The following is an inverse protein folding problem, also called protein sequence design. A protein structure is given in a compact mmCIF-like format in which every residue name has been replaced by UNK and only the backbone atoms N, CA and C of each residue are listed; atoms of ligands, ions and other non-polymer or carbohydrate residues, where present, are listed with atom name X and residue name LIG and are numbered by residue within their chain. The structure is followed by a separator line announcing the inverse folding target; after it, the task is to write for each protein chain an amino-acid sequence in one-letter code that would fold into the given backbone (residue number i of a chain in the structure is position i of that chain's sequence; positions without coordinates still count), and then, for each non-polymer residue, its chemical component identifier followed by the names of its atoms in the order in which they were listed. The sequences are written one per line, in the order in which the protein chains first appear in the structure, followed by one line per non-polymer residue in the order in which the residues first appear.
data_IF_718372983180
#
_entry.id   IF_718372983180
#
_cell.length_a   1.000
_cell.length_b   1.000
_cell.length_c   1.000
_cell.angle_alpha   90.00
_cell.angle_beta   90.00
_cell.angle_gamma   90.00
#
_symmetry.space_group_name_H-M   'P 1'
#
loop_
_entity.id
_entity.type
_entity.pdbx_description
1 polymer ?
#
# COMPACT_ATOMS: atom_id res chain seq x y z
N UNK A 1 7.88 -2.62 17.39
CA UNK A 1 8.48 -2.24 16.79
C UNK A 1 8.97 -0.75 16.47
N UNK A 2 9.89 -0.34 16.84
CA UNK A 2 10.41 0.99 17.03
C UNK A 2 10.63 1.38 15.39
N UNK A 3 9.39 2.10 15.27
CA UNK A 3 9.19 2.40 13.63
C UNK A 3 10.36 4.12 13.33
N UNK A 4 10.58 4.24 14.39
CA UNK A 4 11.51 5.49 14.01
C UNK A 4 12.81 5.20 13.68
N UNK A 5 13.40 4.23 13.97
CA UNK A 5 14.76 3.67 13.28
C UNK A 5 14.52 2.89 12.02
N UNK A 6 13.39 2.87 11.64
CA UNK A 6 12.88 2.31 10.10
C UNK A 6 13.08 3.50 9.38
N UNK A 7 14.05 3.20 8.07
CA UNK A 7 14.37 4.37 7.02
C UNK A 7 13.33 4.07 6.03
N UNK A 8 12.83 5.41 5.46
CA UNK A 8 11.58 5.62 4.08
C UNK A 8 12.43 4.38 3.39
N UNK A 9 13.48 4.09 2.99
CA UNK A 9 14.00 3.52 2.20
C UNK A 9 15.39 3.74 1.85
N UNK A 10 16.08 2.72 1.18
CA UNK A 10 17.34 3.31 0.70
C UNK A 10 17.40 4.26 -0.24
N UNK A 11 17.16 4.42 -0.95
CA UNK A 11 17.26 5.56 -1.86
C UNK A 11 15.46 6.44 -2.32
N UNK A 12 14.41 6.78 -1.76
CA UNK A 12 13.62 7.10 -2.01
C UNK A 12 13.40 8.17 -2.82
N UNK A 13 12.09 8.29 -4.08
CA UNK A 13 11.05 7.77 -4.18
C UNK A 13 11.39 6.34 -4.61
N UNK A 14 13.17 5.99 -5.37
CA UNK A 14 13.21 4.82 -6.04
C UNK A 14 12.79 3.85 -5.76
N UNK A 15 13.39 3.84 -4.02
CA UNK A 15 12.78 2.28 -3.22
C UNK A 15 12.17 2.61 -1.95
N UNK A 16 11.51 1.76 -1.36
CA UNK A 16 10.44 2.58 -0.26
C UNK A 16 10.51 1.19 0.68
N UNK A 17 10.82 1.53 1.68
CA UNK A 17 10.58 0.36 2.97
C UNK A 17 8.85 0.25 3.09
N UNK A 18 8.50 -0.62 3.05
CA UNK A 18 6.79 -0.83 3.57
C UNK A 18 6.89 -1.72 4.93
N UNK A 19 6.22 -1.18 6.30
CA UNK A 19 5.76 -1.86 6.92
C UNK A 19 4.30 -2.82 6.97
N UNK A 20 4.65 -3.92 6.74
CA UNK A 20 3.07 -5.44 5.91
C UNK A 20 2.31 -5.11 7.30
N UNK A 21 1.21 -4.80 6.79
CA UNK A 21 -0.19 -4.90 7.78
C UNK A 21 -0.91 -6.13 7.22
N UNK A 22 -1.25 -6.26 6.85
CA UNK A 22 -1.94 -7.70 5.75
C UNK A 22 -1.45 -8.33 4.95
N UNK A 23 -1.27 -10.03 5.31
CA UNK A 23 -1.19 -10.77 3.93
C UNK A 23 -1.77 -10.92 2.49
N UNK A 24 -0.70 -11.09 1.53
CA UNK A 24 -1.92 -11.50 0.24
C UNK A 24 -2.80 -13.05 0.87
N UNK A 25 -3.78 -12.79 0.43
CA UNK A 25 -4.51 -13.92 0.32
C UNK A 25 -5.10 -14.45 2.21
N UNK A 26 -4.90 -13.34 2.49
CA UNK A 26 -4.61 -14.00 4.03
C UNK A 26 -6.17 -14.23 4.80
N UNK A 27 -6.49 -14.61 6.01
CA UNK A 27 -7.72 -14.04 6.47
C UNK A 27 -8.44 -12.67 6.46
N UNK A 28 -10.06 -12.68 6.36
CA UNK A 28 -10.39 -11.19 5.93
C UNK A 28 -10.42 -10.62 6.84
N UNK A 29 -9.22 -9.93 8.16
CA UNK A 29 -8.76 -9.03 9.16
C UNK A 29 -8.29 -8.14 8.38
N UNK A 30 -8.80 -6.91 8.78
CA UNK A 30 -7.81 -5.85 8.38
C UNK A 30 -6.80 -5.66 9.78
N UNK A 31 -5.51 -5.21 9.56
CA UNK A 31 -4.81 -5.40 10.84
C UNK A 31 -4.56 -3.76 10.33
N UNK A 32 -4.32 -3.10 11.41
CA UNK A 32 -3.33 -1.31 11.30
C UNK A 32 -2.82 -1.45 12.70
N UNK A 33 -1.38 -0.82 12.17
CA UNK A 33 -0.55 -0.38 13.11
C UNK A 33 -0.97 1.06 13.77
N UNK A 34 -0.53 0.66 15.05
CA UNK A 34 -1.07 1.70 16.09
C UNK A 34 0.34 2.17 16.39
N UNK A 35 0.92 3.36 15.80
CA UNK A 35 2.22 4.25 15.83
C UNK A 35 2.99 4.37 16.93
N UNK A 36 2.09 4.50 17.59
CA UNK A 36 2.31 5.03 19.49
C UNK A 36 2.88 3.53 20.27
N UNK A 37 2.15 2.62 19.99
CA UNK A 37 2.06 1.53 21.02
C UNK A 37 2.97 0.51 19.76
N UNK A 38 3.49 0.51 18.76
CA UNK A 38 4.14 -0.19 17.60
C UNK A 38 3.43 -1.54 17.73
N UNK A 39 2.46 -1.65 17.77
CA UNK A 39 1.94 -2.92 17.67
C UNK A 39 0.68 -2.91 16.78
N UNK A 40 0.23 -3.99 15.83
CA UNK A 40 -0.66 -4.43 15.16
C UNK A 40 -2.10 -4.51 16.01
N UNK A 41 -3.17 -3.71 15.74
CA UNK A 41 -4.62 -3.82 16.09
C UNK A 41 -5.27 -4.53 14.84
N UNK A 42 -6.07 -5.05 15.42
CA UNK A 42 -7.56 -5.27 14.56
C UNK A 42 -8.28 -4.63 14.31
N UNK A 43 -8.47 -3.57 13.20
CA UNK A 43 -8.97 -2.38 12.81
C UNK A 43 -10.48 -3.38 12.19
N UNK A 44 -10.96 -3.77 11.63
CA UNK A 44 -11.85 -4.76 11.75
C UNK A 44 -11.90 -5.94 10.91
N UNK A 45 -13.25 -6.93 11.08
CA UNK A 45 -13.46 -8.09 9.87
C UNK A 45 -13.75 -7.23 8.58
N UNK A 46 -13.16 -7.84 7.46
CA UNK A 46 -13.92 -7.57 6.26
C UNK A 46 -15.48 -8.02 5.84
N UNK A 47 -16.67 -7.42 5.82
CA UNK A 47 -17.43 -7.78 5.98
C UNK A 47 -18.00 -8.90 4.45
N UNK A 48 -17.04 -8.30 3.34
CA UNK A 48 -17.31 -9.18 2.46
C UNK A 48 -16.23 -10.55 2.21
N UNK A 49 -16.45 -11.58 1.74
CA UNK A 49 -16.12 -12.86 1.23
C UNK A 49 -14.85 -12.69 0.44
N UNK A 50 -13.80 -11.31 0.43
CA UNK A 50 -12.51 -10.55 -0.36
C UNK A 50 -11.50 -10.90 0.41
N UNK A 51 -10.53 -11.07 -0.37
CA UNK A 51 -8.98 -11.33 0.18
C UNK A 51 -7.98 -10.06 -0.18
N UNK A 52 -6.96 -9.93 0.39
CA UNK A 52 -6.64 -9.07 -0.18
C UNK A 52 -5.35 -9.69 -1.19
N UNK A 53 -5.65 -8.91 -2.55
CA UNK A 53 -4.61 -9.59 -3.74
C UNK A 53 -3.15 -9.28 -3.83
N UNK A 54 -2.88 -8.70 -2.65
CA UNK A 54 -1.04 -8.54 -2.28
C UNK A 54 -1.07 -7.86 -1.35
N UNK A 55 0.38 -8.03 -0.75
CA UNK A 55 0.39 -8.09 0.92
C UNK A 55 0.54 -6.39 0.93
N UNK A 56 -0.26 -6.10 2.07
CA UNK A 56 -0.57 -4.45 1.83
C UNK A 56 -0.05 -3.53 3.52
N UNK A 57 0.49 -2.67 2.89
CA UNK A 57 0.52 -1.79 4.46
C UNK A 57 1.18 -0.83 4.12
N UNK A 58 2.18 0.52 5.11
CA UNK A 58 2.40 1.46 4.69
C UNK A 58 3.87 1.70 4.49
N UNK A 59 4.04 3.25 4.24
CA UNK A 59 5.39 3.66 4.40
C UNK A 59 5.89 4.41 5.81
N UNK A 60 7.17 4.10 6.60
CA UNK A 60 6.80 5.07 7.72
C UNK A 60 7.63 6.37 7.64
N UNK A 61 7.24 7.38 7.99
CA UNK A 61 7.51 8.61 7.78
C UNK A 61 7.40 9.27 6.62
N UNK A 62 6.07 9.28 6.20
CA UNK A 62 4.83 9.76 4.96
C UNK A 62 3.70 10.02 5.76
N UNK A 63 3.38 10.89 5.03
CA UNK A 63 2.04 11.75 5.15
C UNK A 63 1.01 12.34 4.35
N UNK A 64 0.36 11.34 3.68
CA UNK A 64 -0.99 11.79 2.91
C UNK A 64 -1.81 12.89 3.13
N UNK A 65 -2.44 13.20 2.40
CA UNK A 65 -3.39 14.54 2.10
C UNK A 65 -4.49 14.38 3.37
N UNK A 66 -5.08 12.90 3.53
CA UNK A 66 -6.30 12.44 4.74
C UNK A 66 -5.37 12.71 6.18
N UNK A 67 -4.06 12.41 6.19
CA UNK A 67 -3.61 12.58 7.40
C UNK A 67 -2.72 11.29 7.67
N UNK A 68 -3.04 10.29 6.98
CA UNK A 68 -2.47 9.00 7.40
C UNK A 68 -0.90 9.17 6.30
N UNK A 69 -0.16 7.50 6.96
CA UNK A 69 0.71 7.47 5.60
C UNK A 69 0.40 6.46 4.45
N UNK A 70 1.48 6.82 3.76
CA UNK A 70 1.46 6.49 2.13
C UNK A 70 1.32 5.13 2.24
N UNK A 71 -0.29 4.49 1.66
CA UNK A 71 -0.73 2.79 1.66
C UNK A 71 0.03 2.74 0.43
N UNK A 72 0.56 0.97 0.70
CA UNK A 72 0.92 0.32 -0.74
C UNK A 72 0.77 -1.38 -1.11
N UNK A 73 0.32 -1.22 -1.69
CA UNK A 73 -0.37 -3.15 -2.18
C UNK A 73 1.10 -3.02 -2.52
N UNK A 74 1.53 -4.45 -2.46
CA UNK A 74 2.84 -5.32 -2.77
C UNK A 74 2.64 -6.15 -3.63
N UNK A 75 2.74 -6.17 -4.83
CA UNK A 75 1.95 -7.21 -6.10
C UNK A 75 2.76 -8.33 -6.02
N UNK A 76 3.31 -8.97 -5.36
CA UNK A 76 4.10 -10.25 -5.24
C UNK A 76 2.82 -11.63 -4.54
N UNK A 77 3.41 -12.71 -4.98
CA UNK A 77 2.31 -14.03 -4.71
C UNK A 77 2.88 -14.38 -3.53
N UNK A 78 3.61 -13.70 -2.21
CA UNK A 78 3.79 -14.69 -1.14
C UNK A 78 3.30 -14.01 -0.20
N UNK A 79 2.55 -14.99 0.62
CA UNK A 79 2.14 -13.76 1.90
C UNK A 79 3.61 -13.53 2.49
N UNK A 80 3.44 -12.19 3.45
CA UNK A 80 4.54 -11.81 4.59
C UNK A 80 4.12 -11.89 5.38
N UNK A 81 5.07 -12.17 6.89
CA UNK A 81 4.77 -11.74 7.51
C UNK A 81 4.10 -10.26 8.34
N UNK A 82 3.19 -9.87 9.00
CA UNK A 82 2.47 -9.04 9.31
C UNK A 82 3.53 -8.42 10.59
N UNK A 83 3.90 -6.97 10.27
CA UNK A 83 4.77 -6.75 10.96
C UNK A 83 6.35 -6.43 10.64
N UNK A 84 6.42 -7.35 9.23
CA UNK A 84 7.75 -7.25 8.72
C UNK A 84 7.93 -6.20 7.98
N UNK A 85 9.31 -5.79 7.79
CA UNK A 85 9.36 -4.61 6.53
C UNK A 85 10.35 -5.27 5.21
N UNK A 86 9.66 -5.04 4.51
CA UNK A 86 9.98 -5.29 3.21
C UNK A 86 10.31 -3.67 2.18
N UNK A 87 11.43 -4.07 1.16
CA UNK A 87 11.77 -2.57 0.45
C UNK A 87 11.30 -3.23 -0.60
N UNK A 88 10.36 -2.93 -1.54
CA UNK A 88 9.87 -2.18 -2.74
C UNK A 88 10.24 -1.11 -3.74
N UNK A 89 10.03 -1.29 -4.62
CA UNK A 89 10.06 -0.44 -6.12
C UNK A 89 8.61 -0.14 -6.24
N UNK A 90 7.95 1.19 -5.96
CA UNK A 90 6.66 1.78 -6.47
C UNK A 90 7.11 1.67 -8.48
N UNK A 91 5.66 1.41 -8.59
CA UNK A 91 5.31 1.10 -10.27
C UNK A 91 4.38 1.49 -10.51
N UNK A 92 3.70 2.26 -9.85
CA UNK A 92 2.27 2.87 -10.08
C UNK A 92 1.96 3.33 -8.75
N UNK A 93 0.25 3.85 -9.28
CA UNK A 93 -0.63 4.14 -8.19
C UNK A 93 -2.38 4.05 -8.79
N UNK A 94 -3.17 3.27 -7.67
CA UNK A 94 -4.41 3.28 -8.16
C UNK A 94 -5.08 4.79 -7.28
N UNK A 95 -5.97 5.14 -7.94
CA UNK A 95 -6.24 6.75 -7.14
C UNK A 95 -7.79 6.43 -7.24
N UNK A 96 -8.74 6.38 -6.21
CA UNK A 96 -9.65 6.13 -6.04
C UNK A 96 -10.42 7.61 -5.15
N UNK A 97 -11.51 7.55 -4.95
CA UNK A 97 -12.59 8.28 -3.68
C UNK A 97 -13.32 7.56 -2.97
N UNK A 98 -13.16 7.95 -1.79
CA UNK A 98 -13.91 7.18 -1.03
C UNK A 98 -15.03 8.10 -0.17
N UNK A 99 -15.79 7.53 0.92
CA UNK A 99 -16.48 9.10 1.80
C UNK A 99 -15.37 9.83 2.89
N UNK A 100 -14.19 9.52 2.84
CA UNK A 100 -13.30 10.53 3.82
C UNK A 100 -12.63 11.38 2.89
N UNK A 101 -12.86 11.17 1.22
CA UNK A 101 -11.97 11.84 0.03
C UNK A 101 -11.42 10.79 -0.57
N UNK A 102 -10.23 11.87 -0.97
CA UNK A 102 -9.56 11.58 -2.17
C UNK A 102 -8.69 10.02 -1.67
N UNK A 103 -8.66 8.71 -1.82
CA UNK A 103 -7.54 7.67 -1.19
C UNK A 103 -7.04 6.96 -2.56
N UNK A 104 -5.85 6.44 -2.28
CA UNK A 104 -4.42 6.60 -3.65
C UNK A 104 -3.67 5.19 -2.85
N UNK A 105 -3.30 4.38 -4.11
CA UNK A 105 -2.91 3.20 -2.87
C UNK A 105 -1.43 2.61 -4.24
N UNK A 106 -0.43 3.27 -3.22
CA UNK A 106 0.51 2.85 -4.10
C UNK A 106 1.22 1.59 -4.57
N UNK A 107 1.71 1.26 -5.73
CA UNK A 107 1.56 -0.23 -6.05
C UNK A 107 2.87 -0.08 -6.25
N UNK A 108 3.23 -1.81 -5.73
CA UNK A 108 5.00 -1.42 -5.81
C UNK A 108 4.56 -2.89 -5.87
N UNK A 109 6.30 -3.54 -6.81
CA UNK A 109 7.09 -4.94 -6.65
C UNK A 109 8.04 -5.09 -5.66
N UNK A 110 8.64 -6.11 -5.08
CA UNK A 110 9.49 -6.52 -4.20
C UNK A 110 11.57 -5.67 -4.92
N UNK A 111 12.18 -5.04 -4.24
CA UNK A 111 13.11 -4.45 -5.03
C UNK A 111 14.44 -5.49 -5.66
N UNK A 112 14.99 -5.58 -6.50
CA UNK A 112 16.04 -6.84 -7.20
C UNK A 112 16.35 -7.40 -6.35
N UNK A 113 17.15 -6.57 -5.58
CA UNK A 113 17.99 -7.35 -4.60
C UNK A 113 17.53 -8.38 -3.86
N UNK A 114 16.08 -8.55 -3.34
CA UNK A 114 15.33 -9.74 -2.99
C UNK A 114 14.91 -10.94 -3.66
N UNK A 115 14.73 -10.26 -5.18
CA UNK A 115 14.17 -11.34 -6.21
C UNK A 115 14.32 -10.56 -7.45
N UNK A 116 14.76 -11.58 -8.68
CA UNK A 116 14.50 -10.88 -10.06
C UNK A 116 13.64 -11.40 -10.41
N UNK A 117 12.58 -11.66 -10.27
CA UNK A 117 11.24 -12.21 -10.50
C UNK A 117 10.52 -11.03 -11.35
N UNK A 118 11.08 -9.93 -10.66
CA UNK A 118 10.39 -8.31 -10.78
C UNK A 118 11.15 -7.24 -11.22
N UNK A 119 12.50 -8.08 -12.30
CA UNK A 119 13.39 -6.89 -12.51
C UNK A 119 12.88 -6.29 -13.56
N UNK A 120 12.54 -6.20 -14.59
CA UNK A 120 11.63 -6.22 -15.54
C UNK A 120 10.54 -5.25 -15.45
N UNK A 121 9.58 -5.48 -14.17
CA UNK A 121 8.59 -5.05 -13.83
C UNK A 121 9.07 -3.28 -13.61
N UNK A 122 8.42 -2.32 -13.74
CA UNK A 122 9.28 -0.96 -13.90
C UNK A 122 7.94 -0.28 -14.03
N UNK A 123 6.96 -0.60 -14.54
CA UNK A 123 5.35 0.23 -14.66
C UNK A 123 4.45 -0.92 -14.30
N UNK A 124 2.87 0.23 -13.81
CA UNK A 124 2.36 -0.97 -13.08
C UNK A 124 1.35 -2.25 -14.48
N UNK A 125 1.80 -1.27 -15.76
CA UNK A 125 0.92 -1.88 -16.71
C UNK A 125 2.21 -2.94 -17.18
N UNK A 126 3.52 -3.48 -16.93
CA UNK A 126 4.23 -4.49 -16.91
C UNK A 126 4.07 -5.45 -16.07
N UNK A 127 2.40 -5.40 -15.44
CA UNK A 127 1.84 -6.54 -14.76
C UNK A 127 0.99 -7.13 -15.69
N UNK A 128 0.70 -8.52 -15.25
CA UNK A 128 -0.21 -8.73 -15.86
C UNK A 128 -2.29 -8.34 -15.74
N UNK A 129 -2.71 -7.83 -16.90
CA UNK A 129 -3.89 -7.58 -16.68
C UNK A 129 -4.77 -7.64 -15.84
N UNK A 130 -4.93 -8.46 -15.81
CA UNK A 130 -5.77 -9.78 -14.57
C UNK A 130 -5.15 -9.77 -13.31
N UNK A 131 -3.94 -8.98 -12.90
CA UNK A 131 -3.24 -8.84 -11.83
C UNK A 131 -4.09 -7.10 -11.53
N UNK A 132 -3.86 -6.65 -12.56
CA UNK A 132 -4.40 -5.05 -12.42
C UNK A 132 -5.88 -4.45 -12.33
N UNK A 133 -6.47 -5.42 -12.54
CA UNK A 133 -8.39 -5.77 -12.63
C UNK A 133 -8.85 -6.32 -11.08
N UNK A 134 -7.85 -7.53 -10.98
CA UNK A 134 -8.29 -7.81 -9.32
C UNK A 134 -7.92 -6.95 -8.34
N UNK A 135 -6.95 -6.02 -8.47
CA UNK A 135 -6.40 -4.87 -7.80
C UNK A 135 -7.28 -4.01 -7.36
N UNK A 136 -7.72 -3.72 -8.16
CA UNK A 136 -8.76 -2.55 -9.12
C UNK A 136 -10.53 -2.94 -8.46
N UNK A 137 -11.06 -4.14 -8.62
CA UNK A 137 -11.74 -4.40 -7.77
C UNK A 137 -12.04 -4.73 -7.00
N UNK A 138 -10.85 -5.57 -5.93
CA UNK A 138 -10.82 -5.39 -4.45
C UNK A 138 -10.93 -4.63 -3.95
N UNK A 139 -10.41 -3.49 -4.55
CA UNK A 139 -10.48 -1.77 -3.27
C UNK A 139 -11.82 -1.33 -3.85
N UNK A 140 -12.83 -1.35 -5.02
CA UNK A 140 -13.59 -1.25 -5.73
C UNK A 140 -15.03 -1.48 -4.74
N UNK A 141 -14.81 -3.14 -4.51
CA UNK A 141 -15.66 -3.82 -3.42
C UNK A 141 -15.64 -4.28 -2.13
N UNK A 142 -14.22 -4.17 -1.76
CA UNK A 142 -13.86 -5.38 0.06
C UNK A 142 -15.06 -4.55 0.81
N UNK A 143 -15.69 -2.83 0.46
CA UNK A 143 -15.99 -2.23 1.53
C UNK A 143 -17.97 -2.15 1.24
N UNK A 144 -18.16 -3.40 0.54
CA UNK A 144 -19.68 -3.31 -0.19
C UNK A 144 -20.91 -3.96 0.64
N UNK A 145 -20.23 -4.53 2.05
CA UNK A 145 -21.18 -4.79 3.33
C UNK A 145 -20.73 -3.74 4.02
N UNK A 146 -20.09 -3.34 4.32
CA UNK A 146 -19.95 -1.87 5.81
C UNK A 146 -20.91 -1.18 5.08
N UNK A 147 -21.95 -0.93 6.28
CA UNK A 147 -22.55 0.31 6.17
C UNK A 147 -22.34 1.99 6.58
N UNK A 148 -23.21 2.23 5.10
CA UNK A 148 -23.02 3.61 4.67
C UNK A 148 -21.40 3.49 3.74
N UNK A 149 -20.07 2.79 3.46
CA UNK A 149 -18.97 2.85 2.86
C UNK A 149 -19.35 2.91 1.21
N UNK A 150 -18.55 3.36 0.63
CA UNK A 150 -18.17 3.45 -1.22
C UNK A 150 -16.94 3.74 -1.19
N UNK A 151 -16.73 3.32 -2.52
CA UNK A 151 -15.46 3.52 -3.07
C UNK A 151 -15.29 3.41 -4.51
N UNK A 152 -15.33 4.82 -5.22
CA UNK A 152 -15.11 4.91 -6.52
C UNK A 152 -13.57 4.70 -7.56
N UNK A 153 -13.40 4.20 -8.39
CA UNK A 153 -12.08 4.17 -8.71
C UNK A 153 -12.04 5.09 -9.98
N UNK A 154 -10.96 6.09 -9.60
CA UNK A 154 -10.87 7.37 -10.68
C UNK A 154 -9.97 6.50 -11.99
N UNK A 155 -8.74 6.02 -11.07
CA UNK A 155 -8.00 5.25 -12.15
C UNK A 155 -6.43 4.99 -11.71
N UNK A 156 -5.51 4.66 -12.92
CA UNK A 156 -4.45 3.97 -12.55
C UNK A 156 -3.77 5.28 -13.32
N UNK A 157 -2.12 5.41 -12.59
CA UNK A 157 -1.39 6.75 -12.82
C UNK A 157 0.02 5.50 -12.75
N UNK A 158 0.90 6.14 -13.42
CA UNK A 158 2.23 5.58 -13.51
C UNK A 158 3.12 5.76 -12.55
N UNK A 159 4.44 5.17 -12.78
CA UNK A 159 5.29 4.91 -11.70
C UNK A 159 5.91 6.33 -11.36
N UNK A 160 6.01 7.31 -12.01
CA UNK A 160 6.38 9.03 -11.93
C UNK A 160 5.41 9.25 -11.14
N UNK A 161 4.30 9.24 -11.36
CA UNK A 161 3.14 9.93 -10.42
C UNK A 161 3.06 9.45 -9.07
N UNK A 162 3.32 8.00 -8.96
CA UNK A 162 3.49 7.59 -7.79
C UNK A 162 4.93 8.12 -7.28
N UNK A 163 6.01 7.81 -7.60
CA UNK A 163 7.17 8.47 -6.63
C UNK A 163 6.95 9.99 -6.71
N UNK A 164 6.45 10.83 -7.57
CA UNK A 164 6.14 12.22 -6.81
C UNK A 164 5.42 12.42 -5.78
N UNK A 165 4.36 11.47 -5.72
CA UNK A 165 3.43 11.44 -4.44
C UNK A 165 3.91 10.87 -3.34
N UNK A 166 4.63 10.21 -3.17
CA UNK A 166 6.04 9.96 -2.50
C UNK A 166 7.16 10.92 -1.51
N UNK A 167 6.97 11.44 -2.55
CA UNK A 167 8.11 12.72 -2.02
C UNK A 167 7.34 13.62 -1.47
N UNK A 168 5.98 13.87 -1.84
CA UNK A 168 5.42 15.32 -1.65
C UNK A 168 5.13 14.75 -0.47
N UNK A 169 4.91 13.65 -0.15
CA UNK A 169 4.29 12.88 1.83
C UNK A 169 5.01 12.50 2.74
N UNK A 170 6.67 13.06 2.25
CA UNK A 170 7.93 12.92 3.13
C UNK A 170 7.88 13.97 2.98
N UNK A 171 7.68 15.03 2.26
CA UNK A 171 7.95 16.86 2.57
C UNK A 171 6.56 17.26 3.62
N UNK A 172 5.85 17.19 3.30
CA UNK A 172 4.49 16.89 4.44
C UNK A 172 4.84 15.99 5.95
N UNK A 173 5.39 15.16 5.88
CA UNK A 173 5.72 14.37 7.32
C UNK A 173 6.85 14.91 8.22
N UNK A 174 7.47 15.72 7.35
CA UNK A 174 8.78 16.90 7.55
C UNK A 174 7.91 18.06 8.21
N UNK A 175 7.29 18.46 7.75
CA UNK A 175 6.54 19.78 7.90
C UNK A 175 5.67 19.59 9.40
N UNK A 176 5.22 18.74 9.40
CA UNK A 176 4.35 18.39 10.64
C UNK A 176 5.32 18.31 11.70
N UNK A 177 6.35 17.95 12.01
CA UNK A 177 7.43 17.72 13.25
C UNK A 177 7.57 18.91 13.36
#
# INVERSE_FOLDING_TARGET
MRIEAIAIGKNPPEDINVIIEVPIGGEPIKYEMDKEAGTLFVDRFLHTSMRYPGNYGFVPHTLSGDGDPIDVLVCNTRALVPGCVINVRPIGVLVMEDNSGLDEKIIAVPSPKLTLRYENVTEYTHLPDITRQQVQHFFEHYKDLEPGKWVKIEGWHDAAYAKKMIVEAIERAKASR
#
